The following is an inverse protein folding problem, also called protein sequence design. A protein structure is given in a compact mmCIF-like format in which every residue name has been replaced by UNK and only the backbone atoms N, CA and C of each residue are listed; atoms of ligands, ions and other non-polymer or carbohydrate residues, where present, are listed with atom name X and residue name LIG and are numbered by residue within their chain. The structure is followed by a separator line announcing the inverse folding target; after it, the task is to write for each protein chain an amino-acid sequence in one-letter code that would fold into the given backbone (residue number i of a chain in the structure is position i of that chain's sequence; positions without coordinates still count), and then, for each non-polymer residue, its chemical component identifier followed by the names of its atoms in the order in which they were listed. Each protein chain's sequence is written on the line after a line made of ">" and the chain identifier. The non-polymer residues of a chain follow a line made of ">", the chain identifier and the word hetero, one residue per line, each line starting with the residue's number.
data_IF_610964347868
#
_entry.id   IF_610964347868
#
_cell.length_a   1.000
_cell.length_b   1.000
_cell.length_c   1.000
_cell.angle_alpha   90.00
_cell.angle_beta   90.00
_cell.angle_gamma   90.00
#
_symmetry.space_group_name_H-M   'P 1'
#
loop_
_entity.id
_entity.type
_entity.pdbx_description
1 polymer ?
#
# COMPACT_ATOMS: atom_id res chain seq x y z
N UNK A 1 1.82 -12.31 -2.31
CA UNK A 1 1.24 -11.47 -2.86
C UNK A 1 0.49 -11.24 -3.06
N UNK A 2 -0.47 -10.24 -3.13
CA UNK A 2 -1.86 -9.82 -3.04
C UNK A 2 -2.79 -10.33 -4.53
N UNK A 3 -1.93 -10.03 -5.22
CA UNK A 3 -2.35 -10.00 -6.98
C UNK A 3 -2.34 -11.92 -7.22
N UNK A 4 -2.16 -12.98 -6.32
CA UNK A 4 -1.74 -14.42 -6.46
C UNK A 4 -2.98 -14.73 -5.96
N UNK A 5 -4.19 -14.12 -5.39
CA UNK A 5 -5.45 -14.51 -4.39
C UNK A 5 -6.35 -14.33 -5.84
N UNK A 6 -6.23 -13.40 -6.74
CA UNK A 6 -7.01 -12.82 -7.47
C UNK A 6 -8.44 -12.44 -6.86
N UNK A 7 -9.64 -11.74 -7.72
CA UNK A 7 -10.63 -10.77 -6.71
C UNK A 7 -11.22 -11.87 -5.45
N UNK A 8 -11.88 -13.04 -6.17
CA UNK A 8 -12.54 -14.27 -5.05
C UNK A 8 -11.68 -14.80 -4.40
N UNK A 9 -10.56 -14.25 -3.77
CA UNK A 9 -9.97 -14.76 -2.21
C UNK A 9 -9.57 -16.47 -3.48
N UNK A 10 -8.76 -16.62 -4.38
CA UNK A 10 -8.32 -17.69 -4.95
C UNK A 10 -9.33 -18.66 -5.59
N UNK A 11 -10.50 -18.25 -5.87
CA UNK A 11 -11.37 -18.94 -6.70
C UNK A 11 -11.63 -18.69 -8.11
N UNK A 12 -11.05 -17.60 -8.52
CA UNK A 12 -11.50 -16.86 -10.29
C UNK A 12 -10.59 -17.67 -10.75
N UNK A 13 -10.73 -17.17 -12.01
CA UNK A 13 -9.85 -18.19 -13.61
C UNK A 13 -8.47 -16.58 -13.12
N UNK A 14 -8.85 -15.50 -12.65
CA UNK A 14 -7.18 -14.47 -12.00
C UNK A 14 -6.51 -14.74 -11.36
N UNK A 15 -7.15 -16.18 -10.35
CA UNK A 15 -5.96 -16.17 -9.26
C UNK A 15 -4.77 -17.16 -9.31
N UNK A 16 -3.62 -17.43 -9.03
CA UNK A 16 -3.20 -18.41 -9.19
C UNK A 16 -3.44 -19.50 -8.27
N UNK A 17 -3.11 -20.59 -9.16
CA UNK A 17 -3.46 -22.35 -8.62
C UNK A 17 -3.55 -22.73 -7.28
N UNK A 18 -2.53 -22.41 -6.58
CA UNK A 18 -2.27 -22.31 -5.24
C UNK A 18 -2.82 -21.75 -4.42
N UNK A 19 -3.94 -20.73 -4.88
CA UNK A 19 -4.50 -19.98 -4.27
C UNK A 19 -6.26 -20.88 -3.71
N UNK A 20 -6.41 -21.86 -4.92
CA UNK A 20 -7.45 -22.74 -4.80
C UNK A 20 -7.26 -23.53 -3.91
N UNK A 21 -5.85 -23.91 -3.62
CA UNK A 21 -5.44 -24.94 -2.92
C UNK A 21 -5.61 -24.88 -1.22
N UNK A 22 -5.33 -22.97 -1.00
CA UNK A 22 -5.60 -23.00 0.62
C UNK A 22 -6.93 -23.65 1.13
N UNK A 23 -6.75 -24.17 2.58
CA UNK A 23 -7.04 -25.10 3.51
C UNK A 23 -7.64 -24.66 4.50
N UNK A 24 -6.25 -23.32 5.20
CA UNK A 24 -6.39 -23.20 6.59
C UNK A 24 -5.88 -21.55 6.46
N UNK A 25 -6.18 -20.58 6.97
CA UNK A 25 -5.27 -19.89 6.93
C UNK A 25 -5.50 -18.93 8.57
N UNK A 26 -4.00 -18.85 9.17
CA UNK A 26 -3.18 -18.37 10.37
C UNK A 26 -3.68 -16.77 10.13
N UNK A 27 -3.96 -16.06 11.01
CA UNK A 27 -3.75 -14.95 11.32
C UNK A 27 -3.18 -14.17 12.41
N UNK A 28 -2.20 -13.06 12.18
CA UNK A 28 -2.06 -12.28 13.19
C UNK A 28 -2.10 -11.16 12.92
N UNK A 29 -2.97 -10.09 13.55
CA UNK A 29 -3.49 -8.98 13.69
C UNK A 29 -4.90 -9.01 13.08
N UNK A 30 -5.00 -7.88 12.45
CA UNK A 30 -6.07 -7.76 11.72
C UNK A 30 -6.35 -7.39 10.14
N UNK A 31 -6.02 -8.05 9.19
CA UNK A 31 -5.86 -7.46 7.77
C UNK A 31 -7.14 -6.61 7.51
N UNK A 32 -6.87 -5.34 7.13
CA UNK A 32 -7.73 -4.26 6.70
C UNK A 32 -7.94 -3.58 5.59
N UNK A 33 -6.83 -4.01 4.72
CA UNK A 33 -5.40 -3.33 3.43
C UNK A 33 -6.60 -3.81 2.31
N UNK A 34 -6.65 -5.05 1.95
CA UNK A 34 -6.79 -6.22 0.32
C UNK A 34 -8.14 -6.50 0.68
N UNK A 35 -8.36 -5.85 -0.50
CA UNK A 35 -10.11 -7.35 -0.60
C UNK A 35 -9.86 -8.64 -0.90
N UNK A 36 -9.18 -8.96 -1.72
CA UNK A 36 -8.50 -10.17 -1.84
C UNK A 36 -8.33 -11.06 -1.36
N UNK A 37 -7.18 -10.59 -0.11
CA UNK A 37 -7.30 -11.25 1.35
C UNK A 37 -8.71 -11.25 2.09
N UNK A 38 -9.88 -10.14 2.33
CA UNK A 38 -10.95 -10.14 2.75
C UNK A 38 -11.92 -11.12 2.09
N UNK A 39 -11.85 -11.72 0.67
CA UNK A 39 -12.47 -12.41 0.35
C UNK A 39 -11.92 -13.64 0.57
N UNK A 40 -10.60 -14.08 0.47
CA UNK A 40 -9.86 -15.16 0.93
C UNK A 40 -10.84 -15.40 2.35
N UNK A 41 -10.95 -14.92 3.55
CA UNK A 41 -11.29 -14.97 4.68
C UNK A 41 -12.53 -15.62 4.88
N UNK A 42 -13.48 -14.92 3.87
CA UNK A 42 -14.71 -15.21 3.69
C UNK A 42 -14.92 -16.24 3.09
N UNK A 43 -13.72 -17.31 2.60
CA UNK A 43 -14.38 -18.26 1.74
C UNK A 43 -14.80 -19.35 2.56
N UNK A 44 -16.05 -20.39 2.63
CA UNK A 44 -16.53 -21.37 3.45
C UNK A 44 -15.98 -22.64 3.58
N UNK A 45 -14.82 -22.62 2.41
CA UNK A 45 -14.17 -24.02 2.49
C UNK A 45 -12.62 -23.71 3.34
N UNK A 46 -12.43 -22.57 3.30
CA UNK A 46 -11.39 -22.03 4.04
C UNK A 46 -11.74 -22.01 5.85
N UNK A 47 -10.99 -22.90 6.54
CA UNK A 47 -10.88 -22.59 8.18
C UNK A 47 -9.75 -21.96 8.38
N UNK A 48 -9.90 -20.68 9.18
CA UNK A 48 -9.34 -19.27 10.04
C UNK A 48 -9.28 -19.63 11.38
N UNK A 49 -8.10 -19.00 11.86
CA UNK A 49 -7.54 -19.07 13.40
C UNK A 49 -7.06 -17.64 13.42
N UNK A 50 -7.36 -17.16 14.29
CA UNK A 50 -7.21 -15.74 15.20
C UNK A 50 -5.99 -15.98 16.08
N UNK A 51 -4.52 -15.53 15.96
CA UNK A 51 -3.58 -15.29 17.18
C UNK A 51 -4.10 -14.60 17.87
N UNK A 52 -4.60 -13.83 19.05
CA UNK A 52 -5.22 -13.56 20.53
C UNK A 52 -4.59 -13.94 21.64
N UNK A 53 -3.35 -13.76 21.94
CA UNK A 53 -3.21 -14.32 23.28
C UNK A 53 -3.52 -13.29 24.17
N UNK A 54 -4.35 -12.19 23.89
CA UNK A 54 -4.96 -11.22 24.73
C UNK A 54 -6.56 -11.39 24.87
N UNK A 55 -7.61 -10.83 25.42
CA UNK A 55 -8.83 -10.99 24.51
C UNK A 55 -8.77 -8.95 23.74
N UNK A 56 -9.06 -9.27 22.89
CA UNK A 56 -8.92 -7.98 21.72
C UNK A 56 -10.49 -7.57 21.92
N UNK A 57 -10.44 -6.57 22.49
CA UNK A 57 -11.95 -5.35 22.28
C UNK A 57 -12.76 -5.41 21.57
N UNK A 58 -12.05 -5.29 19.99
CA UNK A 58 -12.93 -5.38 18.91
C UNK A 58 -13.28 -6.62 18.36
N UNK A 59 -13.04 -7.92 19.24
CA UNK A 59 -13.37 -9.41 18.70
C UNK A 59 -14.73 -9.79 19.03
N UNK A 60 -16.25 -9.78 18.30
CA UNK A 60 -17.19 -10.17 18.79
C UNK A 60 -17.40 -11.52 18.02
N UNK A 61 -17.60 -12.40 19.24
CA UNK A 61 -17.57 -13.60 18.69
C UNK A 61 -19.59 -13.66 17.93
N UNK A 62 -19.23 -14.50 17.09
CA UNK A 62 -19.83 -14.70 15.95
C UNK A 62 -20.30 -13.53 14.55
N UNK A 63 -19.68 -12.93 15.00
CA UNK A 63 -19.67 -12.11 14.02
C UNK A 63 -18.42 -12.17 12.85
N UNK A 64 -17.46 -12.90 13.25
CA UNK A 64 -15.87 -13.36 12.75
C UNK A 64 -16.37 -14.85 12.56
N UNK A 65 -15.48 -15.19 11.75
CA UNK A 65 -15.71 -16.42 11.68
C UNK A 65 -14.09 -17.12 12.20
N UNK A 66 -13.56 -16.32 12.44
CA UNK A 66 -11.56 -17.10 12.55
C UNK A 66 -11.49 -18.13 14.80
N UNK A 67 -11.46 -18.96 14.54
CA UNK A 67 -11.32 -19.31 15.66
C UNK A 67 -10.39 -18.67 16.47
N UNK A 68 -10.28 -17.88 17.66
CA UNK A 68 -9.24 -17.28 18.25
C UNK A 68 -8.57 -18.31 19.01
N UNK A 69 -7.36 -18.15 19.02
CA UNK A 69 -6.61 -19.15 20.06
C UNK A 69 -5.28 -18.32 20.28
N UNK A 70 -4.56 -18.48 21.38
CA UNK A 70 -3.70 -17.90 22.61
C UNK A 70 -2.93 -17.95 22.25
N UNK A 71 -2.22 -19.39 22.11
CA UNK A 71 -1.07 -19.49 21.85
C UNK A 71 -0.51 -20.26 20.84
N UNK A 72 0.70 -20.11 20.87
CA UNK A 72 1.45 -20.28 19.58
C UNK A 72 1.13 -22.08 19.19
N UNK A 73 1.24 -23.04 19.91
CA UNK A 73 0.70 -24.10 20.45
C UNK A 73 -0.33 -24.80 19.60
N UNK A 74 -1.26 -23.80 20.12
CA UNK A 74 -2.79 -24.08 19.67
C UNK A 74 -2.86 -23.82 18.02
N UNK A 75 -1.95 -22.60 17.63
CA UNK A 75 -1.89 -21.74 16.63
C UNK A 75 -1.36 -22.81 15.64
N UNK A 76 0.07 -23.78 15.99
CA UNK A 76 0.45 -24.67 15.25
C UNK A 76 -0.80 -25.85 14.93
N UNK A 77 -0.89 -26.34 16.27
CA UNK A 77 -2.10 -27.46 16.24
C UNK A 77 -3.29 -27.16 14.98
N UNK A 78 -3.49 -25.99 14.59
CA UNK A 78 -4.91 -25.57 14.07
C UNK A 78 -4.29 -25.81 12.59
N UNK A 79 -2.98 -25.20 12.28
CA UNK A 79 -1.97 -24.99 11.15
C UNK A 79 -1.93 -25.94 10.36
N UNK A 80 -1.22 -27.08 11.61
CA UNK A 80 -1.07 -28.57 11.24
C UNK A 80 0.42 -28.83 10.15
N UNK A 81 -0.04 -29.54 9.66
CA UNK A 81 1.52 -29.49 8.49
C UNK A 81 0.75 -29.99 6.90
N UNK A 82 1.49 -28.90 6.39
CA UNK A 82 1.42 -28.51 4.70
C UNK A 82 1.85 -29.77 3.66
N UNK A 83 1.32 -29.81 2.72
CA UNK A 83 2.25 -30.67 1.65
C UNK A 83 3.86 -30.15 1.77
N UNK A 84 4.57 -31.29 1.30
CA UNK A 84 6.07 -31.13 1.46
C UNK A 84 6.29 -30.41 0.16
N UNK A 85 7.20 -29.13 -0.23
CA UNK A 85 7.22 -28.16 -0.92
C UNK A 85 6.32 -27.26 -0.92
N UNK A 86 4.81 -26.76 -0.08
CA UNK A 86 4.74 -25.81 0.01
C UNK A 86 4.69 -24.26 -0.05
N UNK A 87 5.74 -24.31 1.23
CA UNK A 87 6.44 -22.76 1.26
C UNK A 87 7.24 -22.14 -0.17
N UNK A 88 7.93 -23.19 -0.50
CA UNK A 88 8.76 -23.05 -1.64
C UNK A 88 7.82 -22.83 -2.93
N UNK A 89 6.94 -23.30 -2.94
CA UNK A 89 5.91 -23.14 -4.02
C UNK A 89 5.06 -21.37 -4.16
N UNK A 90 4.63 -21.09 -3.24
CA UNK A 90 4.32 -19.97 -2.55
C UNK A 90 5.55 -18.66 -2.79
N UNK A 91 6.91 -19.12 -2.07
CA UNK A 91 8.23 -18.37 -2.08
C UNK A 91 8.37 -18.06 -3.73
N UNK A 92 8.10 -19.34 -4.87
CA UNK A 92 8.39 -19.05 -6.04
C UNK A 92 8.06 -18.16 -7.12
N UNK A 93 6.17 -18.66 -6.39
CA UNK A 93 5.12 -17.60 -7.51
C UNK A 93 5.21 -16.26 -7.12
N UNK A 94 5.77 -16.23 -5.57
CA UNK A 94 5.70 -14.60 -5.47
C UNK A 94 7.13 -13.58 -5.93
N UNK A 95 8.00 -14.25 -6.25
CA UNK A 95 9.27 -13.87 -6.33
C UNK A 95 8.99 -13.50 -7.98
N UNK A 96 8.33 -14.38 -8.73
CA UNK A 96 7.90 -14.59 -10.35
C UNK A 96 6.84 -13.17 -10.60
N UNK A 97 6.00 -13.35 -9.26
CA UNK A 97 4.95 -12.05 -9.55
C UNK A 97 5.92 -10.59 -9.06
N UNK A 98 6.83 -10.28 -8.54
CA UNK A 98 7.39 -9.86 -8.10
C UNK A 98 8.28 -9.08 -9.24
N UNK A 99 9.19 -10.06 -9.80
CA UNK A 99 9.88 -9.93 -11.48
C UNK A 99 8.70 -9.35 -12.14
N UNK A 100 7.64 -9.58 -12.43
CA UNK A 100 6.58 -9.33 -13.46
C UNK A 100 6.37 -7.68 -13.19
N UNK A 101 5.84 -7.89 -11.54
CA UNK A 101 5.52 -6.22 -11.40
C UNK A 101 6.60 -4.84 -11.64
N UNK A 102 7.78 -5.50 -11.17
CA UNK A 102 8.46 -4.50 -11.21
C UNK A 102 9.23 -4.30 -13.48
N UNK A 103 9.46 -5.29 -13.92
CA UNK A 103 9.30 -5.05 -15.63
C UNK A 103 7.83 -4.32 -15.81
N UNK A 104 6.59 -4.60 -15.32
CA UNK A 104 5.68 -3.72 -15.82
C UNK A 104 5.44 -2.42 -15.79
N UNK A 105 6.34 -2.03 -14.25
CA UNK A 105 6.15 -0.47 -13.58
C UNK A 105 7.45 0.10 -14.89
N UNK A 106 8.11 -0.70 -14.99
CA UNK A 106 9.57 0.17 -16.25
C UNK A 106 7.99 0.37 -17.59
N UNK A 107 7.91 -0.34 -17.90
CA UNK A 107 7.18 -0.20 -18.82
C UNK A 107 5.83 0.23 -19.15
N UNK A 108 5.14 0.68 -18.49
CA UNK A 108 3.70 1.48 -18.10
C UNK A 108 4.29 2.80 -17.73
N UNK A 109 5.16 3.46 -16.76
CA UNK A 109 5.62 4.51 -17.03
C UNK A 109 5.48 5.16 -18.50
N UNK A 110 5.02 6.36 -18.53
CA UNK A 110 4.33 7.10 -20.19
C UNK A 110 5.86 8.54 -20.07
N UNK A 111 6.97 8.27 -20.98
CA UNK A 111 7.58 9.42 -20.94
C UNK A 111 8.24 9.82 -19.74
N UNK A 112 8.42 10.53 -19.08
CA UNK A 112 9.28 11.70 -18.41
C UNK A 112 7.98 11.33 -17.11
N UNK A 113 6.51 10.99 -16.88
CA UNK A 113 6.00 11.12 -15.85
C UNK A 113 5.88 9.63 -15.39
N UNK A 114 5.59 9.59 -13.86
CA UNK A 114 5.40 8.30 -13.01
C UNK A 114 4.32 8.40 -12.79
N UNK A 115 4.18 7.02 -12.72
CA UNK A 115 2.83 6.84 -11.65
C UNK A 115 2.50 6.55 -10.19
N UNK A 116 1.25 6.47 -9.77
CA UNK A 116 1.71 6.34 -8.19
C UNK A 116 1.85 5.45 -7.66
N UNK A 117 1.64 3.62 -8.27
CA UNK A 117 2.29 2.73 -7.82
C UNK A 117 4.42 2.88 -8.24
N UNK A 118 4.60 3.22 -9.23
CA UNK A 118 5.94 3.55 -9.72
C UNK A 118 6.53 4.54 -8.64
N UNK A 119 5.79 5.45 -7.92
CA UNK A 119 6.14 6.45 -6.84
C UNK A 119 6.36 5.59 -5.78
N UNK A 120 5.75 4.67 -5.23
CA UNK A 120 5.00 3.69 -4.20
C UNK A 120 6.13 2.89 -4.02
N UNK A 121 6.61 2.28 -5.32
CA UNK A 121 7.89 1.33 -5.54
C UNK A 121 9.02 1.86 -5.06
N UNK A 122 9.44 2.88 -5.74
CA UNK A 122 10.74 3.58 -5.58
C UNK A 122 10.85 3.89 -4.42
N UNK A 123 9.98 4.44 -3.96
CA UNK A 123 10.13 5.30 -2.10
C UNK A 123 10.38 3.82 -1.27
N UNK A 124 9.42 2.85 -1.69
CA UNK A 124 9.73 1.95 -0.30
C UNK A 124 10.90 1.19 -0.37
N UNK A 125 11.70 0.88 -2.00
CA UNK A 125 12.48 0.14 -1.92
C UNK A 125 13.69 0.71 -1.86
N UNK A 126 14.12 2.67 -2.02
CA UNK A 126 15.11 3.56 -1.98
C UNK A 126 15.01 3.42 0.04
N UNK A 127 14.11 3.49 0.85
CA UNK A 127 14.25 3.66 2.06
C UNK A 127 15.48 2.67 2.91
N UNK A 128 16.34 2.82 3.43
CA UNK A 128 17.29 2.68 4.60
C UNK A 128 17.06 3.01 6.19
N UNK A 129 15.73 3.37 6.58
CA UNK A 129 15.49 4.05 8.06
C UNK A 129 13.91 3.87 8.22
N UNK A 130 12.98 4.52 8.77
CA UNK A 130 11.70 4.63 8.88
C UNK A 130 10.91 4.90 7.61
N UNK A 131 10.05 4.35 7.27
CA UNK A 131 9.41 4.78 6.67
C UNK A 131 7.57 4.70 7.15
N UNK A 132 7.38 6.10 6.95
CA UNK A 132 5.76 5.87 7.47
C UNK A 132 5.02 6.22 6.02
N UNK A 133 3.96 5.65 5.95
CA UNK A 133 2.51 5.37 5.23
C UNK A 133 1.61 6.04 5.41
N UNK A 134 1.04 6.88 4.74
CA UNK A 134 -0.17 7.41 4.65
C UNK A 134 -0.90 6.66 4.38
N UNK A 135 -2.45 6.81 4.96
CA UNK A 135 -3.29 6.19 4.67
C UNK A 135 -3.92 6.25 3.46
N UNK A 136 -5.01 5.57 2.24
CA UNK A 136 -6.05 5.85 1.84
C UNK A 136 -5.36 4.95 0.48
N UNK A 137 -4.80 5.91 -0.68
CA UNK A 137 -4.01 4.56 -1.53
C UNK A 137 -2.47 4.65 -1.74
N UNK A 138 -2.06 5.10 -1.28
CA UNK A 138 0.36 4.82 -1.11
C UNK A 138 0.58 3.59 -0.40
N UNK A 139 -0.81 3.25 0.37
CA UNK A 139 -0.47 2.01 1.69
C UNK A 139 -0.67 1.08 0.59
N UNK A 140 -1.76 0.69 -0.14
CA UNK A 140 -2.39 0.39 -0.95
C UNK A 140 -0.98 0.13 -2.33
N UNK A 141 -0.97 0.88 -2.80
CA UNK A 141 0.20 0.87 -3.46
C UNK A 141 1.79 0.23 -3.42
N UNK A 142 1.82 0.42 -1.89
CA UNK A 142 2.65 -0.48 -1.87
C UNK A 142 2.89 -1.28 -1.60
N UNK A 143 1.22 -1.91 -0.73
CA UNK A 143 1.33 -3.56 -0.90
C UNK A 143 1.16 -4.13 -1.95
N UNK A 144 0.72 -3.25 -3.21
CA UNK A 144 0.79 -3.93 -4.63
C UNK A 144 2.12 -4.34 -4.76
N UNK A 145 3.18 -3.40 -4.91
CA UNK A 145 4.30 -3.10 -5.62
C UNK A 145 5.48 -3.74 -4.94
N UNK A 146 5.67 -3.28 -3.55
CA UNK A 146 7.02 -3.87 -3.08
C UNK A 146 6.77 -4.81 -1.81
N UNK A 147 7.91 -5.38 -2.07
CA UNK A 147 8.53 -6.66 -1.50
C UNK A 147 9.14 -6.25 -0.54
N UNK A 148 9.20 -6.19 1.22
CA UNK A 148 10.43 -6.45 1.98
C UNK A 148 11.77 -7.25 1.66
N UNK A 149 12.73 -7.11 1.80
CA UNK A 149 13.92 -7.87 2.03
C UNK A 149 13.34 -9.14 3.25
N UNK A 150 14.17 -9.91 3.41
CA UNK A 150 13.65 -10.86 4.70
C UNK A 150 14.70 -10.63 5.48
N UNK A 151 15.37 -9.18 5.92
CA UNK A 151 15.84 -8.65 6.68
C UNK A 151 15.55 -6.89 6.37
N UNK A 152 14.48 -6.43 6.35
CA UNK A 152 14.55 -5.19 6.19
C UNK A 152 15.41 -4.20 7.36
N UNK A 153 15.84 -3.38 6.88
CA UNK A 153 16.72 -2.08 7.22
C UNK A 153 15.40 -1.44 7.98
N UNK A 154 14.36 -1.13 7.08
CA UNK A 154 13.27 -0.09 6.89
C UNK A 154 12.42 -0.65 7.84
N UNK A 155 11.82 0.16 9.25
CA UNK A 155 10.94 0.21 9.76
C UNK A 155 9.35 0.49 9.20
N UNK A 156 9.16 -0.20 9.10
CA UNK A 156 7.31 0.58 8.70
C UNK A 156 6.36 0.64 9.42
N UNK A 157 5.83 2.19 9.33
CA UNK A 157 4.91 2.55 10.27
C UNK A 157 3.71 3.04 9.33
N UNK A 158 2.41 2.89 9.90
CA UNK A 158 1.53 3.33 9.42
C UNK A 158 0.32 4.00 10.48
N UNK A 159 -0.59 4.82 10.39
CA UNK A 159 -1.64 5.34 11.15
C UNK A 159 -2.79 4.39 10.78
N UNK A 160 -2.75 3.51 11.68
CA UNK A 160 -4.36 2.43 11.31
C UNK A 160 -5.02 2.13 12.88
N UNK A 161 -6.15 1.56 11.93
CA UNK A 161 -7.64 1.36 13.43
C UNK A 161 -8.56 2.49 12.87
N UNK A 162 -8.33 3.79 13.17
CA UNK A 162 -9.34 4.55 12.57
C UNK A 162 -9.06 5.00 11.03
N UNK A 163 -10.54 5.22 10.22
CA UNK A 163 -10.14 5.55 8.96
C UNK A 163 -9.70 7.20 8.33
N UNK A 164 -8.91 7.67 8.88
CA UNK A 164 -8.39 9.09 8.50
C UNK A 164 -7.30 9.03 8.18
N UNK A 165 -7.12 10.38 7.47
CA UNK A 165 -5.59 11.01 6.72
C UNK A 165 -4.97 11.82 7.37
N UNK A 166 -5.66 12.07 8.84
CA UNK A 166 -4.83 13.30 9.54
C UNK A 166 -3.58 12.49 10.57
N UNK A 167 -2.78 13.67 11.23
CA UNK A 167 -1.76 13.15 11.77
C UNK A 167 -0.22 12.22 11.34
N UNK A 168 -0.87 12.34 10.17
CA UNK A 168 0.96 11.28 9.32
C UNK A 168 1.70 12.44 9.34
N UNK A 169 1.95 13.51 9.12
CA UNK A 169 2.73 14.43 9.08
C UNK A 169 3.65 14.36 10.29
N UNK A 170 2.52 14.46 11.91
CA UNK A 170 3.09 14.63 12.82
C UNK A 170 3.44 13.73 13.36
N UNK A 171 3.24 12.18 13.11
CA UNK A 171 3.82 11.09 13.52
C UNK A 171 4.98 11.01 12.72
N UNK A 172 5.13 11.36 11.15
CA UNK A 172 6.35 10.80 10.35
C UNK A 172 7.67 11.99 11.19
N UNK A 173 7.02 13.06 11.68
CA UNK A 173 8.04 13.72 12.49
C UNK A 173 8.47 13.10 13.62
N UNK A 174 7.79 12.84 14.84
CA UNK A 174 7.85 11.76 15.49
C UNK A 174 8.49 10.87 15.80
N UNK A 175 8.90 10.09 14.73
CA UNK A 175 9.09 8.86 14.22
C UNK A 175 10.72 9.17 13.80
N UNK A 176 10.63 10.20 13.19
CA UNK A 176 12.12 11.00 12.99
C UNK A 176 12.73 11.37 13.96
N UNK A 177 12.25 11.81 14.87
CA UNK A 177 12.66 12.34 15.79
C UNK A 177 13.27 10.98 17.03
N UNK A 178 12.40 10.52 17.23
CA UNK A 178 13.05 9.21 18.03
C UNK A 178 13.38 8.39 17.78
N UNK A 179 13.73 8.13 16.49
CA UNK A 179 14.60 7.47 15.86
C UNK A 179 16.04 8.10 15.54
N UNK A 180 16.24 9.22 15.91
CA UNK A 180 17.03 9.94 15.63
C UNK A 180 17.72 9.36 13.88
N UNK A 181 16.94 9.12 13.33
CA UNK A 181 17.43 8.78 11.57
C UNK A 181 16.33 9.26 10.39
N UNK A 182 16.90 9.94 9.45
CA UNK A 182 16.51 9.97 8.30
C UNK A 182 15.09 9.36 8.28
N UNK A 183 13.80 9.85 8.05
CA UNK A 183 12.89 9.31 8.12
C UNK A 183 11.97 9.77 6.19
N UNK A 184 11.26 8.50 5.87
CA UNK A 184 10.40 8.82 4.72
C UNK A 184 9.06 9.16 4.93
N UNK A 185 7.94 9.93 4.66
CA UNK A 185 6.84 9.65 4.43
C UNK A 185 6.51 9.65 3.30
N UNK A 186 5.67 8.27 2.78
CA UNK A 186 4.78 8.72 1.88
C UNK A 186 3.72 8.84 1.61
N UNK A 187 3.09 9.70 0.95
CA UNK A 187 1.63 10.49 1.48
C UNK A 187 1.07 10.81 -0.28
N UNK A 188 -0.48 10.92 -0.31
CA UNK A 188 -0.87 11.30 -0.59
C UNK A 188 -1.40 12.73 -0.73
N UNK A 189 -1.39 13.66 -1.61
CA UNK A 189 -1.90 15.08 -1.16
C UNK A 189 -2.47 15.72 -0.27
N UNK A 190 -3.86 14.99 -0.87
CA UNK A 190 -5.05 15.47 0.33
C UNK A 190 -4.56 14.78 2.03
N UNK A 191 -3.80 13.68 1.74
CA UNK A 191 -3.16 13.73 3.34
C UNK A 191 -2.16 14.91 4.05
N UNK A 192 -1.01 14.75 3.08
CA UNK A 192 -0.56 16.25 3.09
C UNK A 192 -1.41 17.77 3.23
N UNK A 193 -2.46 17.48 2.87
CA UNK A 193 -3.11 18.84 2.98
C UNK A 193 -3.86 18.87 4.25
N UNK A 194 -4.52 17.92 4.80
CA UNK A 194 -5.50 17.34 6.06
C UNK A 194 -4.56 18.01 7.06
N UNK A 195 -3.85 17.67 7.21
CA UNK A 195 -2.16 17.85 8.06
C UNK A 195 -1.07 18.61 8.06
N UNK A 196 -1.24 19.88 7.17
CA UNK A 196 -0.54 20.70 6.72
C UNK A 196 -0.44 21.48 8.05
N UNK A 197 -0.69 21.85 9.09
CA UNK A 197 0.12 22.13 10.57
C UNK A 197 1.02 21.43 10.95
N UNK A 198 1.16 19.59 10.58
CA UNK A 198 2.42 18.94 11.27
C UNK A 198 3.49 19.47 10.52
N UNK A 199 3.63 19.99 9.36
CA UNK A 199 4.74 20.76 9.12
C UNK A 199 5.27 22.22 10.06
N UNK A 200 4.32 22.59 10.88
CA UNK A 200 5.08 23.39 11.87
C UNK A 200 6.26 22.82 12.63
N UNK A 201 7.08 23.38 12.64
CA UNK A 201 8.15 23.03 14.04
C UNK A 201 8.92 24.36 14.31
N UNK A 202 7.88 24.93 15.65
CA UNK A 202 8.80 25.91 16.37
C UNK A 202 10.41 26.32 16.41
N UNK A 203 10.40 27.48 16.66
CA UNK A 203 11.91 27.85 16.91
C UNK A 203 12.91 27.11 17.57
N UNK A 204 12.43 26.84 18.99
CA UNK A 204 13.14 26.10 20.01
C UNK A 204 12.52 24.60 19.74
N UNK A 205 12.29 23.72 18.81
CA UNK A 205 12.06 22.37 18.75
C UNK A 205 13.06 21.71 17.89
N UNK A 206 13.28 20.80 18.17
CA UNK A 206 14.67 19.99 17.70
C UNK A 206 13.76 19.35 16.09
N UNK A 207 14.33 20.19 14.79
CA UNK A 207 14.36 19.85 13.53
C UNK A 207 14.20 18.28 13.18
N UNK A 208 13.35 17.62 12.85
CA UNK A 208 12.99 16.78 12.75
C UNK A 208 14.24 16.23 11.08
N UNK A 209 14.58 14.75 10.78
CA UNK A 209 15.33 14.62 9.21
C UNK A 209 14.06 13.48 8.80
N UNK A 210 13.54 14.07 7.87
CA UNK A 210 12.27 14.08 6.82
C UNK A 210 12.02 14.29 5.53
N UNK A 211 11.93 13.14 4.92
CA UNK A 211 11.43 13.54 3.55
C UNK A 211 10.23 13.41 3.24
N UNK A 212 8.90 14.64 3.17
CA UNK A 212 7.81 13.86 2.84
C UNK A 212 7.42 14.00 1.43
N UNK A 213 7.62 12.33 0.70
CA UNK A 213 7.12 12.11 -0.98
C UNK A 213 5.20 12.44 -1.10
N UNK A 214 5.05 13.42 -1.59
CA UNK A 214 3.93 13.47 -1.37
C UNK A 214 3.57 12.88 -3.43
N UNK A 215 2.34 12.29 -3.36
CA UNK A 215 2.25 12.11 -4.40
C UNK A 215 0.76 12.75 -4.76
N UNK A 216 0.73 14.24 -5.91
CA UNK A 216 0.20 14.48 -5.97
C UNK A 216 -0.80 14.43 -7.20
N UNK A 217 -1.70 13.65 -7.41
CA UNK A 217 -2.94 13.73 -7.97
C UNK A 217 -3.98 14.42 -8.50
N UNK A 218 -4.12 15.21 -7.32
CA UNK A 218 -5.20 16.57 -7.47
C UNK A 218 -6.36 16.29 -6.74
N UNK A 219 -6.06 15.27 -5.84
CA UNK A 219 -7.22 14.74 -5.14
C UNK A 219 -7.71 13.14 -4.73
N UNK A 220 -8.88 12.66 -4.53
CA UNK A 220 -9.42 11.05 -3.89
C UNK A 220 -9.47 10.46 -5.36
N UNK A 221 -8.14 9.99 -5.87
CA UNK A 221 -7.95 9.23 -6.49
C UNK A 221 -8.51 7.80 -6.43
N UNK A 222 -8.70 7.56 -5.16
CA UNK A 222 -8.97 6.01 -4.66
C UNK A 222 -10.49 5.93 -4.50
N UNK A 223 -11.31 6.90 -4.93
CA UNK A 223 -12.48 6.78 -5.03
C UNK A 223 -13.12 5.85 -6.18
N UNK A 224 -12.01 6.46 -7.97
CA UNK A 224 -12.03 6.04 -9.14
C UNK A 224 -12.23 4.36 -9.21
N UNK A 225 -11.56 3.91 -7.99
CA UNK A 225 -11.02 2.54 -7.96
C UNK A 225 -12.18 1.69 -6.85
N UNK A 226 -13.11 2.45 -6.61
CA UNK A 226 -13.84 1.92 -5.64
C UNK A 226 -15.36 1.98 -5.97
N UNK A 227 -16.83 1.45 -5.25
CA UNK A 227 -17.79 1.70 -6.17
C UNK A 227 -18.25 2.69 -6.86
N UNK A 228 -17.55 4.29 -6.13
CA UNK A 228 -18.02 4.85 -6.52
C UNK A 228 -17.30 6.03 -8.17
N UNK A 229 -15.98 4.82 -8.55
CA UNK A 229 -15.73 4.69 -10.01
C UNK A 229 -16.59 4.24 -11.06
N UNK A 230 -17.82 2.97 -10.40
CA UNK A 230 -18.79 2.94 -11.16
C UNK A 230 -19.85 3.60 -11.28
N UNK A 231 -19.97 4.10 -10.22
CA UNK A 231 -21.16 5.35 -10.14
C UNK A 231 -21.02 6.28 -10.76
N UNK A 232 -19.76 6.38 -11.45
CA UNK A 232 -19.36 8.36 -12.28
C UNK A 232 -19.30 7.67 -13.83
N UNK A 233 -19.62 6.31 -14.22
CA UNK A 233 -19.52 6.12 -15.58
C UNK A 233 -21.07 5.87 -15.65
N UNK A 234 -22.24 6.23 -14.90
CA UNK A 234 -23.63 6.58 -15.46
C UNK A 234 -23.42 7.54 -16.03
N UNK A 235 -25.05 7.97 -16.88
CA UNK A 235 -25.36 9.21 -17.29
C UNK A 235 -25.32 10.59 -15.96
N UNK A 236 -24.86 11.56 -16.60
CA UNK A 236 -24.54 12.27 -15.45
C UNK A 236 -24.06 12.27 -14.34
N UNK A 237 -23.82 11.54 -14.03
CA UNK A 237 -23.00 11.04 -12.52
C UNK A 237 -21.28 11.25 -12.42
N UNK A 238 -20.71 11.50 -13.92
CA UNK A 238 -19.42 12.32 -13.22
C UNK A 238 -18.82 12.90 -12.64
N UNK A 239 -19.94 14.34 -12.90
CA UNK A 239 -19.81 15.61 -12.26
C UNK A 239 -20.13 15.86 -10.83
N UNK A 240 -20.59 15.17 -10.22
CA UNK A 240 -21.16 14.63 -8.84
C UNK A 240 -20.06 14.01 -8.17
N UNK A 241 -19.85 12.84 -8.50
CA UNK A 241 -18.61 11.74 -8.17
C UNK A 241 -17.32 12.62 -8.35
N UNK A 242 -17.01 13.43 -9.25
CA UNK A 242 -15.58 14.04 -9.34
C UNK A 242 -15.97 15.41 -7.94
N UNK A 243 -17.09 16.11 -7.75
CA UNK A 243 -17.07 17.20 -7.09
C UNK A 243 -17.26 16.29 -5.73
N UNK A 244 -17.74 15.40 -5.17
CA UNK A 244 -17.84 14.82 -4.13
C UNK A 244 -16.86 13.94 -3.43
N UNK A 245 -16.20 13.05 -4.15
CA UNK A 245 -15.07 12.31 -3.92
C UNK A 245 -13.70 12.52 -4.64
N UNK A 246 -13.66 12.79 -5.91
CA UNK A 246 -12.35 13.57 -6.63
C UNK A 246 -11.79 14.43 -5.54
N UNK A 247 -12.74 15.95 -5.24
CA UNK A 247 -12.53 17.09 -4.72
C UNK A 247 -11.29 17.47 -5.42
N UNK A 248 -11.02 17.83 -6.19
CA UNK A 248 -9.85 18.81 -6.86
C UNK A 248 -9.75 20.07 -6.26
N UNK A 249 -8.56 19.95 -5.81
CA UNK A 249 -7.98 21.12 -4.23
C UNK A 249 -7.24 22.09 -5.21
N UNK A 250 -6.78 21.63 -6.41
CA UNK A 250 -5.52 23.00 -6.96
C UNK A 250 -4.61 23.63 -6.09
N UNK A 251 -4.30 23.10 -5.20
CA UNK A 251 -3.39 23.80 -4.12
C UNK A 251 -1.75 23.50 -4.54
N UNK A 252 -1.53 24.72 -4.73
CA UNK A 252 0.07 24.84 -5.02
C UNK A 252 1.07 24.33 -3.55
N UNK A 253 1.25 23.37 -3.43
CA UNK A 253 2.57 22.40 -2.89
C UNK A 253 3.64 23.75 -2.44
N UNK A 254 4.14 23.83 -3.49
CA UNK A 254 5.40 24.80 -3.27
C UNK A 254 5.07 25.64 -2.87
N UNK A 255 3.78 26.64 -2.33
CA UNK A 255 3.74 28.04 -1.89
C UNK A 255 3.34 27.05 -0.61
N UNK A 256 2.85 26.33 -0.15
CA UNK A 256 2.29 25.63 1.05
C UNK A 256 3.85 25.63 1.97
N UNK A 257 4.58 24.49 1.42
CA UNK A 257 5.67 24.57 1.80
C UNK A 257 6.63 25.56 2.62
N UNK A 258 6.93 26.65 1.43
CA UNK A 258 7.01 27.66 2.09
C UNK A 258 6.98 28.94 3.05
N UNK A 259 5.64 28.67 2.92
CA UNK A 259 5.06 29.29 4.37
C UNK A 259 5.18 28.82 5.73
N UNK A 260 5.49 27.35 5.79
CA UNK A 260 6.62 26.79 6.55
C UNK A 260 8.01 26.90 6.77
N UNK A 261 8.54 27.40 6.08
CA UNK A 261 9.72 26.94 5.47
C UNK A 261 10.70 25.68 5.28
N UNK A 262 9.65 24.77 4.37
CA UNK A 262 9.95 23.59 4.31
C UNK A 262 10.37 23.61 2.80
N UNK A 263 11.88 23.39 2.28
CA UNK A 263 12.26 23.05 0.99
C UNK A 263 11.08 22.43 0.46
N UNK A 264 11.19 22.14 -1.02
CA UNK A 264 10.73 21.85 -2.24
C UNK A 264 11.16 21.50 -3.06
N UNK A 265 10.88 20.56 -3.91
CA UNK A 265 11.60 19.97 -5.20
C UNK A 265 10.08 19.16 -5.78
N UNK A 266 9.84 19.55 -7.10
CA UNK A 266 9.55 18.86 -8.10
C UNK A 266 10.28 18.02 -8.55
N UNK A 267 9.31 16.62 -8.51
CA UNK A 267 10.12 15.51 -8.93
C UNK A 267 9.61 15.23 -10.22
N UNK A 268 10.19 15.00 -11.39
CA UNK A 268 9.16 14.61 -12.58
C UNK A 268 9.74 13.27 -12.94
N UNK A 269 10.77 12.43 -13.35
CA UNK A 269 10.58 10.97 -13.51
C UNK A 269 11.57 10.18 -12.25
N UNK A 270 11.69 8.81 -12.69
CA UNK A 270 12.30 8.11 -11.64
C UNK A 270 13.44 8.34 -11.29
N UNK A 271 14.50 8.76 -12.13
CA UNK A 271 15.96 9.34 -11.73
C UNK A 271 15.64 10.03 -11.34
N UNK A 272 15.35 11.45 -11.31
CA UNK A 272 15.44 12.07 -9.94
C UNK A 272 14.41 11.85 -8.78
N UNK A 273 13.21 11.42 -9.06
CA UNK A 273 12.81 10.14 -7.38
C UNK A 273 14.03 9.59 -6.76
N UNK A 274 14.91 9.05 -7.47
CA UNK A 274 15.80 7.86 -6.84
C UNK A 274 17.05 8.96 -6.17
N UNK A 275 17.53 9.77 -7.06
CA UNK A 275 18.43 11.06 -6.71
C UNK A 275 18.18 11.77 -5.66
N UNK A 276 16.60 12.29 -5.71
CA UNK A 276 16.36 12.78 -4.37
C UNK A 276 16.47 12.25 -2.89
N UNK A 277 16.11 10.52 -2.84
CA UNK A 277 15.91 10.09 -1.84
C UNK A 277 17.44 9.23 -2.04
N UNK A 278 18.27 9.41 -2.40
CA UNK A 278 19.71 9.05 -1.69
C UNK A 278 20.45 10.40 -1.81
N UNK A 279 20.06 11.72 -1.78
CA UNK A 279 20.47 12.43 -1.44
C UNK A 279 20.73 13.14 -0.03
N UNK A 280 21.51 13.19 1.40
CA UNK A 280 21.63 13.04 2.24
C UNK A 280 21.40 14.63 3.14
N UNK A 281 20.45 14.57 2.83
CA UNK A 281 19.85 16.16 3.46
C UNK A 281 19.39 15.72 5.15
N UNK A 282 20.04 17.17 5.83
CA UNK A 282 19.05 17.46 7.28
C UNK A 282 17.96 18.25 6.87
N UNK A 283 17.11 17.98 7.97
CA UNK A 283 15.73 18.55 8.35
C UNK A 283 14.24 18.37 7.57
N UNK A 284 13.26 19.01 7.36
CA UNK A 284 12.37 18.62 6.51
C UNK A 284 12.70 18.72 5.00
N UNK A 285 12.05 18.31 4.46
CA UNK A 285 11.84 18.94 2.59
C UNK A 285 10.24 18.13 1.91
N UNK A 286 10.10 18.39 1.57
CA UNK A 286 8.69 17.99 0.34
C UNK A 286 9.70 18.10 -1.51
N UNK A 287 9.22 16.61 -0.93
CA UNK A 287 9.14 16.04 -2.88
C UNK A 287 7.65 15.86 -3.46
N UNK A 288 7.25 17.09 -4.18
CA UNK A 288 6.04 16.62 -4.81
C UNK A 288 6.72 15.79 -5.96
N UNK A 289 5.64 14.77 -6.24
CA UNK A 289 5.46 14.09 -7.55
C UNK A 289 4.23 14.23 -8.02
N UNK A 290 4.34 15.09 -9.38
CA UNK A 290 2.85 15.14 -9.98
C UNK A 290 2.70 13.92 -10.65
N UNK A 291 1.03 13.41 -10.62
CA UNK A 291 0.82 12.05 -10.95
C UNK A 291 -0.45 12.62 -11.70
N UNK A 292 -1.05 11.66 -12.83
CA UNK A 292 -2.35 11.33 -13.62
C UNK A 292 -3.32 10.48 -12.36
N UNK A 293 -4.72 11.19 -12.34
CA UNK A 293 -5.33 9.72 -12.04
C UNK A 293 -5.63 8.69 -12.79
N UNK A 294 -5.94 9.18 -13.75
CA UNK A 294 -6.18 7.98 -14.71
C UNK A 294 -5.12 7.11 -15.27
N UNK A 295 -4.06 6.97 -14.73
CA UNK A 295 -2.46 6.28 -14.85
C UNK A 295 -2.58 5.14 -13.81
N UNK A 296 -3.49 5.14 -12.41
CA UNK A 296 -3.58 4.30 -11.43
C UNK A 296 -4.66 3.27 -11.69
N UNK A 297 -6.00 3.49 -12.43
CA UNK A 297 -6.26 1.83 -12.81
C UNK A 297 -6.11 1.34 -14.11
N UNK A 298 -5.18 2.07 -14.78
CA UNK A 298 -4.85 1.47 -16.51
C UNK A 298 -3.50 0.83 -15.65
N UNK A 299 -2.35 1.40 -14.78
CA UNK A 299 -0.88 0.44 -13.92
C UNK A 299 -1.33 -0.56 -13.50
N UNK A 300 -2.69 -0.80 -12.62
CA UNK A 300 -2.97 -1.51 -11.63
C UNK A 300 -3.46 -2.85 -13.00
N UNK A 301 -4.07 -2.41 -13.57
CA UNK A 301 -4.50 -3.41 -14.56
C UNK A 301 -3.28 -4.16 -15.35
N UNK A 302 -2.77 -3.11 -15.91
CA UNK A 302 -1.60 -3.90 -16.15
C UNK A 302 -0.50 -4.71 -15.36
N UNK A 303 -0.24 -4.39 -13.77
CA UNK A 303 0.34 -5.10 -13.43
C UNK A 303 -0.46 -6.42 -12.89
N UNK A 304 -1.88 -6.54 -12.74
CA UNK A 304 -2.44 -7.72 -12.41
C UNK A 304 -2.36 -9.05 -13.87
N UNK A 305 -2.19 -8.33 -14.99
CA UNK A 305 -2.13 -9.00 -16.30
C UNK A 305 -0.61 -9.31 -16.22
N UNK A 306 0.62 -8.79 -15.67
CA UNK A 306 1.85 -8.86 -15.95
C UNK A 306 2.16 -10.65 -14.72
N UNK A 307 1.16 -10.31 -13.90
CA UNK A 307 1.28 -11.62 -12.94
C UNK A 307 0.55 -12.73 -13.18
N UNK A 308 -0.76 -12.24 -13.94
CA UNK A 308 -1.22 -13.25 -14.62
C UNK A 308 -0.19 -14.12 -15.23
N UNK A 309 0.42 -13.90 -16.49
CA UNK A 309 1.44 -14.29 -17.09
C UNK A 309 2.11 -14.89 -16.95
N UNK A 310 2.85 -14.82 -15.48
CA UNK A 310 3.60 -15.79 -14.76
C UNK A 310 3.07 -17.01 -14.83
N UNK A 311 1.45 -17.01 -14.14
CA UNK A 311 0.91 -18.26 -13.78
C UNK A 311 1.59 -19.73 -14.81
N UNK A 312 1.40 -20.93 -14.14
CA UNK A 312 1.47 -21.83 -15.06
C UNK A 312 0.09 -22.72 -15.66
N UNK A 313 0.47 -22.92 -17.05
CA UNK A 313 -0.74 -22.67 -17.73
C UNK A 313 -1.47 -23.81 -17.08
N UNK A 314 -2.46 -23.84 -17.28
CA UNK A 314 -4.10 -24.55 -16.43
C UNK A 314 -4.58 -25.74 -17.14
N UNK A 315 -3.54 -26.98 -16.78
CA UNK A 315 -4.03 -28.26 -17.48
C UNK A 315 -5.52 -28.44 -17.04
N UNK A 316 -6.08 -28.82 -18.29
CA UNK A 316 -7.41 -28.75 -18.61
C UNK A 316 -7.54 -30.00 -17.55
N UNK A 317 -8.69 -29.64 -16.31
CA UNK A 317 -9.52 -31.09 -15.84
C UNK A 317 -9.81 -31.91 -16.89
N UNK A 318 -9.48 -33.09 -17.08
CA UNK A 318 -10.12 -34.51 -17.87
C UNK A 318 -11.73 -33.93 -17.06
N UNK A 319 -12.65 -34.38 -17.70
CA UNK A 319 -14.19 -34.56 -17.83
C UNK A 319 -14.52 -35.55 -16.97
#
# INVERSE_FOLDING_TARGET
>A
YPLLLGAAGGRDADAHPLAARIERVVLFGRPTLTRTVNALLARPDVATALHAPEPAPWFEPGRRRETPVETLEELAAFAGQGEPGWLAAWQHASMRAQAAVEDALVTTDAGDRLSPQTVAHVSAAMVRGPLVLGSSSVIRDVDLTWRPPSAPDAEVYANRGLAGIDGTVSTAAGVALARGRRTVALLGDLTALHEAGGLLVGPTETEPDLDLVVVNDDGGAIFASLEHGAVAEAPGMAEPVERLFGTPHGVDLAALAAAYGVPHTRVTDRVDLVRALSDPVRGRRLLEVRCDRADRPRVAAALAAAVRATFPPTCPVPD
#
